data_IF_985084113044
#
_entry.id   IF_985084113044
#
_cell.length_a   1.000
_cell.length_b   1.000
_cell.length_c   1.000
_cell.angle_alpha   90.00
_cell.angle_beta   90.00
_cell.angle_gamma   90.00
#
_symmetry.space_group_name_H-M   'P 1'
#
loop_
_entity.id
_entity.type
_entity.pdbx_description
1 polymer ?
#
# COMPACT_ATOMS: atom_id res chain seq x y z
N UNK A 1 8.48 -19.13 65.85
CA UNK A 1 8.85 -17.79 65.12
C UNK A 1 9.84 -17.78 63.92
N UNK A 2 9.70 -18.32 62.73
CA UNK A 2 9.97 -17.72 61.41
C UNK A 2 9.57 -17.95 60.48
N UNK A 3 8.75 -18.05 59.77
CA UNK A 3 8.45 -18.62 58.73
C UNK A 3 9.11 -17.07 57.33
N UNK A 4 10.28 -17.86 56.81
CA UNK A 4 11.13 -17.32 56.01
C UNK A 4 10.38 -17.02 54.89
N UNK A 5 9.57 -15.82 54.86
CA UNK A 5 8.78 -15.34 53.27
C UNK A 5 10.08 -14.66 52.11
N UNK A 6 10.21 -15.55 51.88
CA UNK A 6 11.00 -15.25 50.05
C UNK A 6 10.32 -14.30 49.38
N UNK A 7 10.79 -13.14 49.30
CA UNK A 7 10.47 -11.85 48.50
C UNK A 7 11.17 -12.06 47.29
N UNK A 8 10.12 -12.79 46.02
CA UNK A 8 10.14 -12.81 45.20
C UNK A 8 9.86 -11.77 44.28
N UNK A 9 11.40 -11.03 44.61
CA UNK A 9 11.05 -9.99 43.87
C UNK A 9 10.49 -9.41 42.37
N UNK A 10 9.93 -9.81 41.71
CA UNK A 10 9.07 -9.85 40.37
C UNK A 10 9.78 -9.16 39.91
N UNK A 11 10.71 -8.57 39.02
CA UNK A 11 11.56 -7.36 38.18
C UNK A 11 10.15 -7.35 37.10
N UNK A 12 9.68 -6.75 37.30
CA UNK A 12 8.75 -6.36 36.28
C UNK A 12 9.62 -5.49 35.39
N UNK A 13 10.17 -5.92 34.25
CA UNK A 13 10.65 -5.16 33.01
C UNK A 13 9.47 -4.67 32.55
N UNK A 14 9.52 -3.26 32.74
CA UNK A 14 8.76 -2.51 31.84
C UNK A 14 9.44 -2.42 30.56
N UNK A 15 8.78 -3.20 29.35
CA UNK A 15 9.61 -2.52 28.29
C UNK A 15 8.67 -1.64 27.56
N UNK A 16 9.48 -0.62 27.23
CA UNK A 16 9.07 0.47 27.18
C UNK A 16 8.53 0.27 25.78
N UNK A 17 6.98 0.16 25.50
CA UNK A 17 5.98 -0.04 24.35
C UNK A 17 6.67 1.28 23.65
N UNK A 18 7.21 1.09 22.11
CA UNK A 18 7.82 2.09 21.53
C UNK A 18 6.38 2.39 20.86
N UNK A 19 5.88 3.35 21.56
CA UNK A 19 4.39 3.90 20.73
C UNK A 19 5.44 4.98 19.46
N UNK A 20 4.92 4.69 18.43
CA UNK A 20 5.45 5.63 16.94
C UNK A 20 4.78 7.17 17.38
N UNK A 21 5.90 7.98 17.71
CA UNK A 21 5.25 9.14 17.93
C UNK A 21 3.99 9.54 17.30
N UNK A 22 2.86 10.31 17.75
CA UNK A 22 1.69 10.51 17.26
C UNK A 22 1.94 11.71 15.96
N UNK A 23 3.11 12.49 15.79
CA UNK A 23 3.50 13.00 15.52
C UNK A 23 4.23 12.76 13.88
N UNK A 24 4.63 11.53 14.06
CA UNK A 24 4.58 10.73 12.40
C UNK A 24 3.60 10.98 11.80
N UNK A 25 2.15 10.21 12.35
CA UNK A 25 1.10 10.26 11.77
C UNK A 25 0.98 11.73 10.67
N UNK A 26 1.23 12.37 11.60
CA UNK A 26 0.15 13.98 11.32
C UNK A 26 0.91 14.59 10.11
N UNK A 27 2.50 14.13 10.28
CA UNK A 27 3.08 14.51 8.95
C UNK A 27 3.09 13.42 7.45
N UNK A 28 2.84 12.39 7.88
CA UNK A 28 1.70 11.39 6.97
C UNK A 28 0.29 12.08 5.93
N UNK A 29 -0.01 12.06 7.07
CA UNK A 29 -1.18 12.78 7.10
C UNK A 29 -1.41 13.70 5.94
N UNK A 30 -0.96 14.81 6.49
CA UNK A 30 -0.52 15.84 5.38
C UNK A 30 0.16 15.85 4.17
N UNK A 31 1.50 14.75 3.99
CA UNK A 31 1.97 14.53 2.81
C UNK A 31 0.94 14.14 2.09
N UNK A 32 0.11 13.07 2.39
CA UNK A 32 -1.24 12.42 1.59
C UNK A 32 -2.26 13.48 1.38
N UNK A 33 -2.49 14.22 2.29
CA UNK A 33 -3.56 15.41 1.62
C UNK A 33 -3.04 16.16 0.49
N UNK A 34 -1.75 16.30 0.07
CA UNK A 34 -0.75 17.27 -0.84
C UNK A 34 -1.16 16.34 -1.78
N UNK A 35 -0.90 14.77 -1.42
CA UNK A 35 -0.42 13.74 -3.00
C UNK A 35 -2.25 13.89 -3.41
N UNK A 36 -2.78 13.85 -2.76
CA UNK A 36 -4.79 14.16 -3.23
C UNK A 36 -4.96 15.43 -3.73
N UNK A 37 -4.46 16.43 -3.58
CA UNK A 37 -4.60 17.48 -3.86
C UNK A 37 -3.88 17.79 -5.33
N UNK A 38 -2.88 17.20 -5.46
CA UNK A 38 -1.78 16.72 -6.61
C UNK A 38 -2.44 15.87 -8.15
N UNK A 39 -3.64 15.21 -7.48
CA UNK A 39 -4.05 13.91 -8.29
C UNK A 39 -5.49 15.09 -8.79
N UNK A 40 -6.44 16.00 -7.96
CA UNK A 40 -7.38 16.14 -8.32
C UNK A 40 -6.75 17.84 -9.25
N UNK A 41 -5.76 18.17 -9.13
CA UNK A 41 -5.39 19.31 -9.53
C UNK A 41 -4.84 18.80 -11.01
N UNK A 42 -3.86 17.92 -11.24
CA UNK A 42 -3.66 16.53 -12.26
C UNK A 42 -4.80 16.58 -13.02
N UNK A 43 -6.01 16.44 -12.56
CA UNK A 43 -7.17 15.88 -13.82
C UNK A 43 -7.85 17.21 -14.08
N UNK A 44 -8.12 18.53 -13.08
CA UNK A 44 -8.37 19.36 -13.61
C UNK A 44 -7.79 20.49 -14.92
N UNK A 45 -6.40 20.28 -14.74
CA UNK A 45 -5.10 20.93 -15.74
C UNK A 45 -5.63 20.18 -16.68
N UNK A 46 -5.83 18.50 -17.06
CA UNK A 46 -5.94 17.80 -18.18
C UNK A 46 -7.48 18.00 -18.82
N UNK A 47 -8.03 18.16 -18.22
CA UNK A 47 -9.65 18.85 -18.40
C UNK A 47 -10.15 20.45 -18.91
N UNK A 48 -9.20 21.17 -18.57
CA UNK A 48 -9.73 22.23 -18.62
C UNK A 48 -8.46 23.56 -18.94
N UNK A 49 -7.44 22.89 -19.20
CA UNK A 49 -6.46 24.35 -19.42
C UNK A 49 -5.32 23.57 -20.65
N UNK A 50 -4.95 22.01 -21.11
CA UNK A 50 -3.99 21.66 -21.55
C UNK A 50 -4.52 20.54 -22.02
N UNK A 51 -4.73 20.28 -23.34
CA UNK A 51 -5.01 19.23 -24.17
C UNK A 51 -3.70 18.36 -23.86
N UNK A 52 -3.78 17.56 -22.87
CA UNK A 52 -2.54 16.70 -22.83
C UNK A 52 -2.64 15.26 -23.49
N UNK A 53 -2.08 14.53 -24.51
CA UNK A 53 -2.45 13.33 -24.81
C UNK A 53 -2.85 12.35 -23.37
N UNK A 54 -3.65 11.39 -23.73
CA UNK A 54 -3.53 10.46 -22.86
C UNK A 54 -3.33 9.74 -22.19
N UNK A 55 -2.81 9.32 -22.99
CA UNK A 55 -1.22 8.14 -21.96
C UNK A 55 -0.04 8.84 -20.73
N UNK A 56 -0.11 10.43 -21.39
CA UNK A 56 0.68 11.23 -20.27
C UNK A 56 -0.16 11.12 -19.07
N UNK A 57 -1.12 12.05 -19.15
CA UNK A 57 -2.11 11.70 -18.10
C UNK A 57 -2.19 10.92 -16.98
N UNK A 58 -2.52 9.35 -17.54
CA UNK A 58 -2.77 8.13 -16.70
C UNK A 58 -1.10 8.10 -16.83
N UNK A 59 -0.26 8.11 -17.01
CA UNK A 59 1.08 8.03 -16.32
C UNK A 59 1.18 8.74 -15.19
N UNK A 60 1.38 10.15 -15.51
CA UNK A 60 1.32 10.84 -14.12
C UNK A 60 0.40 10.55 -12.73
N UNK A 61 -1.03 9.94 -13.65
CA UNK A 61 -1.99 9.72 -12.26
C UNK A 61 -1.84 8.79 -11.22
N UNK A 62 -0.89 7.40 -12.23
CA UNK A 62 -0.20 6.13 -11.77
C UNK A 62 0.74 6.43 -10.75
N UNK A 63 1.73 7.57 -11.44
CA UNK A 63 2.60 7.50 -10.44
C UNK A 63 2.45 8.05 -9.12
N UNK A 64 1.29 9.26 -9.03
CA UNK A 64 0.74 9.84 -7.94
C UNK A 64 -0.02 8.51 -7.25
N UNK A 65 -0.40 7.75 -7.86
CA UNK A 65 -1.27 6.44 -6.85
C UNK A 65 -0.35 5.61 -6.62
N UNK A 66 0.64 5.35 -6.88
CA UNK A 66 1.95 4.23 -5.90
C UNK A 66 2.67 4.85 -5.36
N UNK A 67 2.88 6.63 -5.56
CA UNK A 67 3.71 7.15 -4.52
C UNK A 67 2.35 7.28 -3.02
N UNK A 68 1.66 7.52 -3.33
CA UNK A 68 -0.10 7.40 -2.37
C UNK A 68 0.59 6.06 -1.77
N UNK A 69 0.25 5.16 -2.11
CA UNK A 69 -0.05 3.84 -1.63
C UNK A 69 0.95 3.21 -1.18
N UNK A 70 2.29 3.56 -1.35
CA UNK A 70 4.00 3.36 -0.44
C UNK A 70 3.81 3.88 0.67
N UNK A 71 3.61 5.08 0.73
CA UNK A 71 3.09 5.80 1.75
C UNK A 71 2.39 5.76 2.90
N UNK A 72 1.23 5.24 2.74
CA UNK A 72 -0.23 4.37 3.48
C UNK A 72 0.44 2.92 4.02
N UNK A 73 1.29 2.10 3.19
CA UNK A 73 1.96 0.82 3.77
C UNK A 73 2.97 0.69 4.43
N UNK A 74 3.84 2.29 4.06
CA UNK A 74 4.63 1.81 5.37
C UNK A 74 4.18 2.51 6.80
N UNK A 75 3.69 3.30 6.44
CA UNK A 75 3.21 4.28 7.65
C UNK A 75 1.78 4.12 8.46
N UNK A 76 0.76 3.48 7.94
CA UNK A 76 -0.65 3.25 8.23
C UNK A 76 -0.72 1.75 8.80
N UNK A 77 -0.21 0.65 7.81
CA UNK A 77 -0.34 0.00 7.72
C UNK A 77 0.88 -0.95 8.41
N UNK A 78 1.22 0.09 9.43
CA UNK A 78 2.55 0.05 10.29
C UNK A 78 4.10 -1.40 9.92
N UNK A 79 4.08 -1.25 8.42
CA UNK A 79 4.74 -2.52 7.74
C UNK A 79 6.57 -2.31 8.11
N UNK A 80 6.97 -0.73 8.14
CA UNK A 80 8.05 -0.49 8.54
C UNK A 80 8.35 -0.30 10.32
N UNK A 81 7.83 -0.96 11.09
CA UNK A 81 7.75 -0.96 12.51
C UNK A 81 7.44 -2.69 13.07
N UNK A 82 6.53 -3.24 11.95
CA UNK A 82 6.53 -4.49 12.10
C UNK A 82 7.95 -5.71 12.38
N UNK A 83 7.41 -6.42 12.70
CA UNK A 83 8.41 -7.91 12.47
C UNK A 83 8.45 -8.29 11.29
N UNK A 84 10.15 -8.33 11.31
CA UNK A 84 10.94 -9.16 9.79
C UNK A 84 10.03 -10.13 8.97
N UNK A 85 9.45 -10.84 9.91
CA UNK A 85 8.71 -11.72 9.15
C UNK A 85 7.03 -11.14 8.93
N UNK A 86 6.74 -10.25 9.07
CA UNK A 86 5.49 -9.32 8.09
C UNK A 86 5.71 -8.90 7.57
N UNK A 87 6.98 -8.59 6.82
CA UNK A 87 7.51 -7.65 6.19
C UNK A 87 7.66 -8.66 4.82
N UNK A 88 8.11 -9.70 5.04
CA UNK A 88 8.69 -10.45 4.24
C UNK A 88 7.41 -11.03 3.57
N UNK A 89 6.05 -11.32 4.56
CA UNK A 89 4.39 -11.56 4.28
C UNK A 89 4.27 -10.54 3.42
N UNK A 90 4.14 -9.62 3.35
CA UNK A 90 3.79 -8.84 2.77
C UNK A 90 4.12 -8.29 1.75
N UNK A 91 5.72 -8.74 1.30
CA UNK A 91 6.45 -8.30 0.45
C UNK A 91 5.94 -10.04 -0.89
N UNK A 92 5.84 -10.65 0.10
CA UNK A 92 5.03 -11.82 -0.41
C UNK A 92 3.58 -11.71 -0.97
N UNK A 93 3.11 -11.12 -0.55
CA UNK A 93 1.94 -10.73 -1.08
C UNK A 93 1.61 -10.18 -2.22
N UNK A 94 2.37 -9.41 -2.28
CA UNK A 94 2.79 -8.36 -3.62
C UNK A 94 3.11 -9.30 -4.64
N UNK A 95 4.24 -10.19 -4.50
CA UNK A 95 4.97 -10.89 -5.87
C UNK A 95 3.57 -11.65 -5.91
N UNK A 96 2.89 -12.73 -5.11
CA UNK A 96 1.65 -13.55 -5.56
C UNK A 96 0.34 -12.81 -5.74
N UNK A 97 0.66 -11.38 -6.03
CA UNK A 97 -0.37 -10.32 -6.44
C UNK A 97 -0.06 -9.96 -8.08
N UNK A 98 1.30 -10.04 -8.37
CA UNK A 98 1.96 -9.94 -9.41
C UNK A 98 1.68 -10.77 -10.46
N UNK A 99 2.03 -12.22 -10.13
CA UNK A 99 1.80 -13.32 -10.68
C UNK A 99 0.32 -13.31 -10.84
N UNK A 100 -0.85 -13.25 -9.83
CA UNK A 100 -2.01 -13.18 -10.46
C UNK A 100 -2.11 -12.32 -11.63
N UNK A 101 -2.08 -11.17 -11.46
CA UNK A 101 -2.16 -10.31 -12.43
C UNK A 101 -1.43 -10.41 -13.97
N UNK A 102 -0.57 -10.86 -13.60
CA UNK A 102 0.30 -11.51 -15.26
C UNK A 102 -0.49 -12.81 -15.64
N UNK A 103 -0.99 -13.45 -15.01
CA UNK A 103 -1.62 -14.77 -15.45
C UNK A 103 -3.06 -14.20 -16.07
N UNK A 104 -3.60 -13.76 -15.11
CA UNK A 104 -5.10 -13.34 -15.90
C UNK A 104 -4.89 -12.68 -16.82
N UNK A 105 -3.45 -11.31 -17.03
CA UNK A 105 -4.12 -10.91 -18.10
C UNK A 105 -3.58 -11.52 -19.12
N UNK A 106 -2.68 -12.22 -19.08
CA UNK A 106 -2.08 -13.75 -20.07
C UNK A 106 -3.30 -14.10 -20.50
N UNK A 107 -4.17 -14.95 -19.79
CA UNK A 107 -5.41 -15.41 -20.44
C UNK A 107 -5.97 -14.73 -21.29
N UNK A 108 -6.59 -13.50 -20.71
CA UNK A 108 -7.42 -12.61 -21.44
C UNK A 108 -6.29 -12.26 -23.08
N UNK A 109 -5.35 -11.69 -22.91
CA UNK A 109 -4.64 -11.45 -24.29
C UNK A 109 -4.57 -12.68 -25.08
N UNK A 110 -4.43 -14.04 -24.50
CA UNK A 110 -4.49 -15.32 -25.74
C UNK A 110 -6.07 -16.18 -26.43
N UNK A 111 -7.09 -15.22 -25.23
CA UNK A 111 -8.41 -15.74 -25.98
C UNK A 111 -8.38 -15.18 -27.17
N UNK A 112 -8.02 -14.11 -27.71
CA UNK A 112 -8.68 -13.93 -29.26
C UNK A 112 -9.57 -13.60 -29.35
N UNK A 113 -10.47 -12.31 -29.23
CA UNK A 113 -11.68 -11.75 -29.48
C UNK A 113 -12.06 -11.57 -30.79
N UNK A 114 -13.00 -12.33 -31.73
CA UNK A 114 -14.02 -12.73 -31.57
C UNK A 114 -14.14 -14.30 -31.26
N UNK A 115 -14.91 -14.82 -30.32
CA UNK A 115 -15.63 -16.63 -30.53
C UNK A 115 -15.92 -16.87 -31.81
N UNK A 116 -14.95 -17.55 -32.33
CA UNK A 116 -15.43 -18.07 -33.52
C UNK A 116 -16.85 -18.72 -33.31
N UNK A 117 -17.93 -17.61 -34.18
CA UNK A 117 -18.94 -17.74 -34.62
C UNK A 117 -19.38 -19.38 -35.11
N UNK A 118 -19.83 -20.17 -34.67
CA UNK A 118 -20.07 -21.67 -34.82
C UNK A 118 -20.60 -21.04 -36.28
N UNK A 119 -20.80 -22.74 -36.94
CA UNK A 119 -21.87 -22.40 -38.37
C UNK A 119 -23.42 -22.34 -38.18
N UNK A 120 -23.48 -21.58 -38.43
CA UNK A 120 -25.19 -21.21 -39.01
C UNK A 120 -25.95 -22.59 -39.17
N UNK A 121 -26.86 -22.92 -38.95
CA UNK A 121 -27.74 -24.28 -39.77
C UNK A 121 -28.26 -23.20 -40.96
#
# INVERSE_FOLDING_TARGET
>A
MAEQHVHHTVHHHSAGHAHISRGTYYRVFAALMVLMVLTVAAWWVEKNLIEMPGWLAVTIAMTIAIAKTVLIVLYFMHVKVSSRITQVYAAGAFVWLIILFVITMGDYFARGWPPQAGPLP
#
